data_IF_918733944447
#
_entry.id   IF_918733944447
#
_cell.length_a   1.000
_cell.length_b   1.000
_cell.length_c   1.000
_cell.angle_alpha   90.00
_cell.angle_beta   90.00
_cell.angle_gamma   90.00
#
_symmetry.space_group_name_H-M   'P 1'
#
loop_
_entity.id
_entity.type
_entity.pdbx_description
1 polymer ?
#
# COMPACT_ATOMS: atom_id res chain seq x y z
N UNK A 1 10.82 -33.45 43.07
CA UNK A 1 10.00 -34.31 42.53
C UNK A 1 8.86 -33.87 41.22
N UNK A 2 9.60 -33.26 39.97
CA UNK A 2 9.05 -32.49 39.15
C UNK A 2 8.38 -32.92 38.22
N UNK A 3 7.06 -32.93 38.59
CA UNK A 3 6.46 -33.85 36.96
C UNK A 3 6.29 -32.93 36.15
N UNK A 4 6.91 -33.32 34.97
CA UNK A 4 7.47 -33.34 33.76
C UNK A 4 5.55 -33.35 33.25
N UNK A 5 4.68 -32.30 33.07
CA UNK A 5 3.40 -33.03 32.18
C UNK A 5 4.07 -33.40 30.58
N UNK A 6 3.04 -34.45 30.09
CA UNK A 6 3.40 -34.39 28.92
C UNK A 6 2.82 -33.42 28.10
N UNK A 7 3.61 -32.56 27.52
CA UNK A 7 2.84 -31.40 26.04
C UNK A 7 2.03 -32.50 25.00
N UNK A 8 0.93 -32.19 25.66
CA UNK A 8 -0.18 -33.09 24.35
C UNK A 8 0.41 -32.45 23.13
N UNK A 9 0.78 -33.29 21.98
CA UNK A 9 1.53 -32.83 20.67
C UNK A 9 0.25 -32.79 20.01
N UNK A 10 -0.16 -31.57 19.91
CA UNK A 10 -1.40 -31.13 18.68
C UNK A 10 -0.76 -31.44 17.04
N UNK A 11 -1.17 -32.38 16.80
CA UNK A 11 -0.81 -32.91 15.19
C UNK A 11 -1.78 -31.56 14.28
N UNK A 12 -1.11 -30.93 13.70
CA UNK A 12 -1.73 -29.93 12.82
C UNK A 12 -1.06 -30.70 11.52
N UNK A 13 -2.76 -30.90 10.46
CA UNK A 13 -2.45 -31.66 9.32
C UNK A 13 -3.01 -30.16 8.49
N UNK A 14 -1.66 -29.91 7.82
CA UNK A 14 -1.86 -28.96 6.56
C UNK A 14 -1.65 -29.38 5.98
N UNK A 15 -2.69 -29.46 4.40
CA UNK A 15 -2.53 -28.93 2.99
C UNK A 15 -1.56 -28.27 2.56
N UNK A 16 -0.13 -28.56 2.17
CA UNK A 16 0.95 -27.83 1.95
C UNK A 16 1.32 -27.91 0.34
N UNK A 17 1.17 -26.79 -0.42
CA UNK A 17 1.69 -26.71 -1.76
C UNK A 17 2.83 -27.34 -2.05
N UNK A 18 3.22 -28.78 -2.77
CA UNK A 18 4.10 -29.41 -3.33
C UNK A 18 5.38 -28.47 -3.41
N UNK A 19 5.50 -27.63 -4.43
CA UNK A 19 6.83 -26.91 -4.49
C UNK A 19 6.96 -26.28 -3.14
N UNK A 20 6.00 -25.59 -1.97
CA UNK A 20 6.49 -24.97 -0.97
C UNK A 20 6.78 -25.93 0.17
N UNK A 21 6.61 -26.82 -0.07
CA UNK A 21 7.37 -28.17 0.86
C UNK A 21 8.37 -28.57 0.51
N UNK A 22 8.48 -28.56 -1.04
CA UNK A 22 10.35 -28.75 -1.78
C UNK A 22 10.70 -27.29 -0.52
N UNK A 23 10.98 -26.30 -1.24
CA UNK A 23 11.59 -25.44 -0.67
C UNK A 23 11.12 -25.10 0.74
N UNK A 24 10.50 -25.56 1.84
CA UNK A 24 10.88 -25.15 3.11
C UNK A 24 11.95 -26.58 3.49
N UNK A 25 11.49 -27.79 2.98
CA UNK A 25 12.40 -28.81 3.47
C UNK A 25 14.32 -28.02 2.88
N UNK A 26 14.20 -27.58 2.07
CA UNK A 26 15.52 -26.93 1.69
C UNK A 26 16.16 -26.50 2.47
N UNK A 27 15.54 -25.29 3.01
CA UNK A 27 15.35 -24.22 3.87
C UNK A 27 15.71 -24.56 5.21
N UNK A 28 15.05 -25.92 5.63
CA UNK A 28 15.05 -26.86 7.15
C UNK A 28 16.34 -27.12 7.07
N UNK A 29 17.02 -27.65 6.16
CA UNK A 29 18.21 -28.50 5.87
C UNK A 29 19.08 -27.69 5.70
N UNK A 30 19.29 -26.62 4.59
CA UNK A 30 20.30 -25.17 5.19
C UNK A 30 20.42 -25.31 6.73
N UNK A 31 19.29 -25.05 7.09
CA UNK A 31 19.06 -24.31 8.65
C UNK A 31 19.37 -25.28 9.76
N UNK A 32 20.09 -26.94 9.59
CA UNK A 32 20.35 -27.73 10.24
C UNK A 32 19.21 -28.04 11.22
N UNK A 33 18.40 -27.80 10.79
CA UNK A 33 16.65 -28.38 11.29
C UNK A 33 15.64 -29.09 10.96
N UNK A 34 15.35 -29.24 11.40
CA UNK A 34 13.92 -30.32 11.50
C UNK A 34 12.87 -29.61 10.79
N UNK A 35 12.16 -29.93 9.33
CA UNK A 35 11.05 -29.39 9.30
C UNK A 35 9.73 -28.77 9.81
N UNK A 36 9.62 -29.55 10.92
CA UNK A 36 9.14 -29.59 12.20
C UNK A 36 9.60 -27.94 12.63
N UNK A 37 10.11 -28.26 13.39
CA UNK A 37 11.28 -27.27 14.52
C UNK A 37 11.12 -25.47 13.23
N UNK A 38 11.85 -25.97 11.87
CA UNK A 38 11.89 -24.87 10.90
C UNK A 38 10.34 -24.16 10.81
N UNK A 39 9.33 -24.89 10.58
CA UNK A 39 8.07 -24.09 10.26
C UNK A 39 7.27 -23.43 12.00
N UNK A 40 7.46 -24.04 13.10
CA UNK A 40 7.40 -23.74 14.47
C UNK A 40 8.15 -22.60 14.82
N UNK A 41 9.55 -22.56 14.49
CA UNK A 41 9.98 -21.32 14.14
C UNK A 41 9.71 -19.92 13.89
N UNK A 42 9.57 -20.35 12.46
CA UNK A 42 9.30 -19.19 11.69
C UNK A 42 7.95 -18.80 12.08
N UNK A 43 6.34 -19.83 12.66
CA UNK A 43 5.28 -19.49 12.84
C UNK A 43 5.18 -18.54 14.54
N UNK A 44 6.48 -18.90 15.28
CA UNK A 44 7.12 -17.93 16.22
C UNK A 44 7.07 -16.94 16.28
N UNK A 45 8.28 -16.59 15.28
CA UNK A 45 8.47 -15.36 15.07
C UNK A 45 7.53 -14.28 13.75
N UNK A 46 6.39 -15.08 13.86
CA UNK A 46 5.03 -14.29 13.54
C UNK A 46 4.90 -13.46 14.30
N UNK A 47 5.28 -11.61 14.12
CA UNK A 47 4.26 -10.86 15.44
C UNK A 47 3.17 -11.12 15.97
N UNK A 48 3.23 -11.71 16.69
CA UNK A 48 1.54 -11.41 17.56
C UNK A 48 0.70 -10.64 16.96
N UNK A 49 -0.52 -10.86 16.76
CA UNK A 49 -1.52 -9.74 16.02
C UNK A 49 -1.91 -9.26 17.33
N UNK A 50 -1.06 -8.11 16.90
CA UNK A 50 -1.17 -6.53 17.85
C UNK A 50 -2.54 -6.40 17.75
N UNK A 51 -3.79 -6.70 18.11
CA UNK A 51 -5.04 -5.61 18.09
C UNK A 51 -4.82 -4.21 17.88
N UNK A 52 -5.46 -4.26 16.27
CA UNK A 52 -6.00 -3.08 15.55
C UNK A 52 -4.94 -1.93 14.99
N UNK A 53 -4.06 -2.39 14.16
CA UNK A 53 -3.51 -1.53 13.93
C UNK A 53 -3.92 -1.10 12.38
N UNK A 54 -3.84 -0.22 11.68
CA UNK A 54 -5.10 0.27 10.75
C UNK A 54 -4.22 -0.49 9.74
N UNK A 55 -4.95 -0.60 8.22
CA UNK A 55 -4.72 -1.17 7.10
C UNK A 55 -3.94 -0.18 6.16
N UNK A 56 -3.45 0.58 6.73
CA UNK A 56 -2.39 1.35 6.40
C UNK A 56 -0.99 0.89 7.33
N UNK A 57 -0.97 1.07 8.11
CA UNK A 57 0.13 -0.03 9.10
C UNK A 57 1.16 -1.59 8.06
N UNK A 58 -0.35 -2.04 8.01
CA UNK A 58 -0.20 -3.74 7.19
C UNK A 58 0.12 -3.28 5.72
N UNK A 59 -0.04 -2.46 5.03
CA UNK A 59 0.15 -1.93 3.95
C UNK A 59 1.91 -2.05 4.11
N UNK A 60 1.86 -0.25 4.69
CA UNK A 60 3.24 -0.49 5.37
C UNK A 60 4.45 -1.83 5.26
N UNK A 61 4.10 -2.22 6.01
CA UNK A 61 4.67 -3.36 6.14
C UNK A 61 4.84 -4.70 5.17
N UNK A 62 3.96 -4.91 4.83
CA UNK A 62 3.63 -5.68 3.36
C UNK A 62 5.04 -4.95 2.10
N UNK A 63 5.00 -3.77 2.29
CA UNK A 63 5.90 -2.52 1.24
C UNK A 63 7.09 -2.67 1.82
N UNK A 64 7.50 -2.69 3.00
CA UNK A 64 8.74 -3.18 3.63
C UNK A 64 9.57 -4.61 3.22
N UNK A 65 8.94 -5.09 3.36
CA UNK A 65 9.15 -7.19 2.87
C UNK A 65 9.34 -7.17 1.38
N UNK A 66 8.42 -6.70 0.61
CA UNK A 66 8.66 -7.05 -0.41
C UNK A 66 10.50 -6.11 -0.99
N UNK A 67 10.07 -4.49 -0.47
CA UNK A 67 11.53 -3.92 -0.83
C UNK A 67 12.33 -4.83 -0.51
N UNK A 68 12.53 -5.22 0.75
CA UNK A 68 14.00 -6.37 1.52
C UNK A 68 14.28 -7.46 0.49
N UNK A 69 13.01 -8.19 -0.18
CA UNK A 69 13.53 -9.01 -1.09
C UNK A 69 14.08 -8.43 -2.86
N UNK A 70 14.14 -6.95 -2.90
CA UNK A 70 14.86 -6.50 -4.40
C UNK A 70 16.48 -6.25 -4.11
N UNK A 71 16.98 -7.81 -3.68
CA UNK A 71 18.86 -7.73 -3.54
C UNK A 71 18.50 -8.60 -5.12
N UNK A 72 17.75 -8.14 -6.06
CA UNK A 72 17.71 -9.39 -7.29
C UNK A 72 17.93 -8.07 -8.11
N UNK A 73 18.96 -8.50 -9.56
CA UNK A 73 19.21 -7.55 -10.21
C UNK A 73 18.39 -6.58 -11.48
N UNK A 74 18.34 -5.27 -11.74
CA UNK A 74 18.04 -4.79 -12.58
C UNK A 74 17.11 -5.59 -13.50
N UNK A 75 15.82 -5.48 -12.88
CA UNK A 75 14.93 -5.74 -14.53
C UNK A 75 14.29 -4.47 -15.01
N UNK A 76 15.18 -4.35 -15.80
CA UNK A 76 14.50 -3.22 -16.87
C UNK A 76 13.19 -3.78 -17.70
N UNK A 77 12.46 -4.39 -17.09
CA UNK A 77 11.08 -4.91 -17.63
C UNK A 77 10.58 -3.55 -17.48
N UNK A 78 9.68 -3.26 -18.81
CA UNK A 78 8.73 -2.03 -19.07
C UNK A 78 7.74 -2.43 -18.12
N UNK A 79 7.87 -1.28 -17.27
CA UNK A 79 7.09 -0.35 -16.31
C UNK A 79 5.67 -1.19 -16.32
N UNK A 80 5.13 -1.55 -16.21
CA UNK A 80 3.60 -1.57 -16.36
C UNK A 80 2.86 -0.91 -15.35
N UNK A 81 2.25 -0.27 -16.27
CA UNK A 81 1.47 0.64 -15.66
C UNK A 81 0.53 0.17 -14.75
N UNK A 82 0.22 0.28 -13.09
CA UNK A 82 -0.49 -0.25 -12.17
C UNK A 82 -1.91 0.23 -12.03
N UNK A 83 -2.24 1.22 -12.23
CA UNK A 83 -3.56 2.26 -13.07
C UNK A 83 -3.55 2.43 -14.13
N UNK A 84 -5.26 1.85 -14.63
CA UNK A 84 -5.81 3.00 -16.06
C UNK A 84 -5.29 3.88 -16.24
N UNK A 85 -5.46 4.68 -17.17
CA UNK A 85 -5.84 5.49 -17.43
C UNK A 85 -6.92 5.96 -17.24
N UNK A 86 -7.90 5.18 -17.73
CA UNK A 86 -9.29 5.96 -17.40
C UNK A 86 -9.89 6.16 -15.50
N UNK A 87 -8.69 5.10 -14.91
CA UNK A 87 -9.21 5.25 -13.61
C UNK A 87 -8.23 6.11 -13.20
N UNK A 88 -7.03 6.69 -13.32
CA UNK A 88 -6.70 7.99 -13.06
C UNK A 88 -7.40 9.31 -13.46
N UNK A 89 -7.65 9.50 -14.78
CA UNK A 89 -8.49 10.59 -14.82
C UNK A 89 -9.94 10.48 -14.17
N UNK A 90 -10.81 9.52 -13.76
CA UNK A 90 -11.74 9.65 -12.80
C UNK A 90 -11.46 9.75 -10.94
N UNK A 91 -10.32 9.70 -10.84
CA UNK A 91 -9.61 10.12 -9.50
C UNK A 91 -9.50 11.07 -9.61
N UNK A 92 -8.74 11.93 -10.53
CA UNK A 92 -8.32 12.97 -10.35
C UNK A 92 -9.44 14.28 -10.77
N UNK A 93 -10.73 13.68 -11.82
CA UNK A 93 -12.25 14.62 -11.18
C UNK A 93 -12.91 13.99 -9.49
N UNK A 94 -12.61 13.40 -9.08
CA UNK A 94 -12.70 12.72 -7.78
C UNK A 94 -11.98 13.96 -6.76
N UNK A 95 -11.16 14.02 -6.73
CA UNK A 95 -10.00 14.32 -6.24
C UNK A 95 -10.67 15.98 -6.31
N UNK A 96 -10.61 16.49 -7.30
CA UNK A 96 -11.09 18.09 -7.50
C UNK A 96 -12.43 18.32 -7.05
N UNK A 97 -13.55 16.87 -7.12
CA UNK A 97 -14.75 17.27 -6.73
C UNK A 97 -14.71 17.19 -5.43
N UNK A 98 -14.00 17.06 -4.50
CA UNK A 98 -13.81 16.58 -3.04
C UNK A 98 -13.29 17.96 -2.82
N UNK A 99 -11.93 18.44 -3.13
CA UNK A 99 -11.27 20.01 -3.31
C UNK A 99 -12.31 21.19 -3.36
N UNK A 100 -13.33 21.20 -4.52
CA UNK A 100 -14.32 22.22 -4.37
C UNK A 100 -15.15 22.47 -3.67
N UNK A 101 -15.71 21.15 -3.34
CA UNK A 101 -16.66 20.88 -2.02
C UNK A 101 -16.33 21.45 -0.97
N UNK A 102 -14.99 20.90 -0.33
CA UNK A 102 -14.92 21.67 0.89
C UNK A 102 -14.13 22.88 0.90
N UNK A 103 -13.59 23.32 -0.45
CA UNK A 103 -13.57 24.86 -0.25
C UNK A 103 -15.00 25.92 -0.16
N UNK A 104 -16.17 25.00 -0.93
CA UNK A 104 -17.20 25.81 -0.70
C UNK A 104 -17.78 25.44 0.92
N UNK A 105 -17.55 24.51 1.39
CA UNK A 105 -18.51 24.41 2.50
C UNK A 105 -17.76 25.24 3.59
N UNK A 106 -16.38 25.29 3.27
CA UNK A 106 -15.51 26.50 4.78
C UNK A 106 -15.38 27.75 4.00
N UNK A 107 -16.09 28.34 2.81
CA UNK A 107 -16.16 29.42 2.54
C UNK A 107 -14.70 30.01 1.97
N UNK A 108 -13.91 29.19 1.09
CA UNK A 108 -12.86 29.42 1.06
C UNK A 108 -12.70 29.75 -0.37
N UNK A 109 -12.14 30.80 -1.25
CA UNK A 109 -11.92 30.58 -2.38
C UNK A 109 -10.75 29.71 -2.67
N UNK A 110 -10.67 29.63 -4.18
CA UNK A 110 -9.75 28.06 -4.50
C UNK A 110 -8.82 28.70 -4.60
N UNK A 111 -8.13 30.15 -4.83
CA UNK A 111 -6.80 30.74 -4.18
C UNK A 111 -6.41 30.49 -3.02
N UNK A 112 -7.30 30.43 -1.68
CA UNK A 112 -6.90 30.27 -0.30
C UNK A 112 -6.87 28.68 -0.01
N UNK A 113 -7.60 27.91 -0.64
CA UNK A 113 -8.02 26.61 -0.79
C UNK A 113 -6.67 26.06 -1.16
N UNK A 114 -6.14 26.25 -2.15
CA UNK A 114 -4.60 25.68 -2.75
C UNK A 114 -3.79 26.25 -2.29
N UNK A 115 -3.62 27.43 -1.37
CA UNK A 115 -2.87 28.06 -0.37
C UNK A 115 -2.75 27.35 0.92
N UNK A 116 -3.76 27.04 1.81
CA UNK A 116 -3.80 26.03 2.64
C UNK A 116 -3.52 24.86 2.36
N UNK A 117 -4.16 23.70 1.40
CA UNK A 117 -3.06 22.56 0.62
C UNK A 117 -1.92 22.53 0.55
N UNK A 118 -1.45 23.35 0.03
CA UNK A 118 0.26 23.68 -0.16
C UNK A 118 1.18 23.58 1.31
N UNK A 119 0.78 24.20 2.52
CA UNK A 119 0.86 24.06 3.18
C UNK A 119 0.95 22.56 3.88
N UNK A 120 0.03 22.04 3.77
CA UNK A 120 0.08 20.35 4.02
C UNK A 120 0.77 19.24 2.58
N UNK A 121 0.55 19.77 1.86
CA UNK A 121 2.12 19.06 0.46
C UNK A 121 3.22 19.18 1.03
N UNK A 122 3.83 20.22 1.33
CA UNK A 122 5.03 20.53 1.75
C UNK A 122 5.40 19.15 3.47
N UNK A 123 4.92 18.74 3.72
CA UNK A 123 4.65 17.70 4.23
C UNK A 123 5.46 16.08 3.86
N UNK A 124 5.05 16.14 2.60
CA UNK A 124 4.81 14.96 1.73
C UNK A 124 5.98 15.29 0.46
N UNK A 125 7.52 15.07 1.08
CA UNK A 125 8.97 15.48 0.09
C UNK A 125 8.99 15.02 -1.49
N UNK A 126 8.09 13.73 -1.48
CA UNK A 126 8.35 13.12 -3.19
C UNK A 126 7.18 13.46 -3.46
N UNK A 127 5.54 14.52 -2.99
CA UNK A 127 4.72 15.07 -3.91
C UNK A 127 5.29 15.56 -5.27
N UNK A 128 4.60 15.93 -5.96
CA UNK A 128 4.81 16.80 -6.74
C UNK A 128 3.54 17.94 -6.72
N UNK A 129 3.86 19.08 -6.44
CA UNK A 129 2.55 20.06 -6.00
C UNK A 129 2.14 20.83 -7.13
N UNK A 130 2.90 21.26 -8.13
CA UNK A 130 2.29 21.27 -9.42
C UNK A 130 1.50 20.92 -10.03
N UNK A 131 1.59 19.54 -10.10
CA UNK A 131 0.71 18.77 -10.95
C UNK A 131 -0.22 18.30 -9.97
N UNK A 132 -0.12 18.33 -8.37
CA UNK A 132 -1.09 18.34 -7.71
C UNK A 132 -2.22 19.18 -8.35
N UNK A 133 -1.49 20.61 -8.17
CA UNK A 133 -2.67 21.70 -8.20
C UNK A 133 -3.11 22.07 -9.93
N UNK A 134 -2.56 21.77 -10.71
CA UNK A 134 -2.98 21.58 -12.53
C UNK A 134 -4.37 19.95 -12.46
N UNK A 135 -3.79 19.47 -11.55
CA UNK A 135 -4.92 18.27 -11.55
C UNK A 135 -6.31 19.20 -10.57
N UNK A 136 -6.17 19.91 -9.60
CA UNK A 136 -7.37 20.04 -9.04
C UNK A 136 -7.94 21.24 -9.93
N UNK A 137 -6.79 22.30 -10.34
CA UNK A 137 -7.72 23.19 -10.91
C UNK A 137 -8.12 22.41 -12.39
N UNK A 138 -8.26 21.36 -12.75
CA UNK A 138 -8.53 20.64 -14.04
C UNK A 138 -7.74 21.11 -14.89
N UNK A 139 -6.70 21.93 -15.03
CA UNK A 139 -6.12 21.66 -16.34
C UNK A 139 -5.12 21.00 -16.57
N UNK A 140 -4.95 19.72 -15.87
CA UNK A 140 -4.57 18.39 -16.16
C UNK A 140 -4.64 17.16 -15.89
N UNK A 141 -5.16 16.35 -16.98
CA UNK A 141 -5.70 15.09 -16.75
C UNK A 141 -4.78 14.01 -16.24
N UNK A 142 -4.89 13.68 -15.24
CA UNK A 142 -3.72 12.52 -14.44
C UNK A 142 -3.85 11.14 -15.19
N UNK A 143 -2.72 10.86 -15.45
CA UNK A 143 -2.43 9.31 -16.27
C UNK A 143 -2.21 8.18 -15.60
N UNK A 144 -2.40 7.19 -16.11
CA UNK A 144 -2.51 5.75 -15.27
C UNK A 144 -0.90 5.69 -14.81
N UNK A 145 0.30 6.41 -16.29
CA UNK A 145 1.53 6.18 -15.47
C UNK A 145 2.22 7.22 -14.46
N UNK A 146 1.06 9.02 -14.75
CA UNK A 146 1.77 9.25 -13.08
C UNK A 146 1.56 8.65 -12.09
N UNK A 147 0.38 8.23 -12.04
CA UNK A 147 -0.28 7.41 -10.80
C UNK A 147 0.48 6.78 -10.49
N UNK A 148 1.03 5.95 -11.20
CA UNK A 148 1.74 4.80 -10.88
C UNK A 148 3.32 5.35 -10.49
N UNK A 149 3.91 5.88 -10.66
CA UNK A 149 4.80 6.79 -10.59
C UNK A 149 4.98 7.33 -9.28
N UNK A 150 3.55 8.22 -9.17
CA UNK A 150 3.76 8.76 -7.80
C UNK A 150 3.65 7.64 -6.62
N UNK A 151 2.59 6.61 -6.94
CA UNK A 151 2.24 5.15 -5.91
C UNK A 151 3.48 4.46 -5.87
N UNK A 152 4.70 4.27 -6.93
CA UNK A 152 6.10 3.64 -6.41
C UNK A 152 7.39 4.73 -6.05
N UNK A 153 6.69 5.70 -5.78
CA UNK A 153 7.65 6.67 -4.96
C UNK A 153 7.64 6.75 -3.53
N UNK A 154 6.36 6.03 -3.50
CA UNK A 154 5.58 5.78 -1.60
C UNK A 154 4.84 7.06 -1.59
N UNK A 155 4.36 8.08 -2.51
CA UNK A 155 3.59 9.07 -2.75
C UNK A 155 2.63 9.64 -3.46
N UNK A 156 0.83 8.73 -2.61
CA UNK A 156 0.05 9.49 -2.60
C UNK A 156 -0.17 10.69 -2.13
N UNK A 157 0.61 11.80 -2.57
CA UNK A 157 0.72 12.82 -1.67
C UNK A 157 -0.73 13.85 -1.79
N UNK A 158 -0.79 13.63 -2.79
CA UNK A 158 -2.52 14.65 -3.21
C UNK A 158 -3.41 13.89 -2.31
N UNK A 159 -3.46 12.84 -2.34
CA UNK A 159 -4.42 12.03 -1.44
C UNK A 159 -4.01 11.78 0.09
N UNK A 160 -2.87 12.18 0.65
CA UNK A 160 -2.70 12.22 1.95
C UNK A 160 -2.73 13.69 2.46
N UNK A 161 -2.69 14.66 1.68
CA UNK A 161 -2.58 16.27 1.74
C UNK A 161 -4.31 16.09 1.81
N UNK A 162 -4.86 16.07 0.52
CA UNK A 162 -6.33 16.05 0.91
C UNK A 162 -6.96 15.94 2.51
N UNK A 163 -7.07 14.35 2.64
CA UNK A 163 -7.18 13.98 3.97
C UNK A 163 -6.69 14.75 4.99
N UNK A 164 -5.35 15.09 4.74
CA UNK A 164 -4.77 15.75 6.16
C UNK A 164 -5.61 17.44 6.42
N UNK A 165 -5.96 18.35 4.75
CA UNK A 165 -6.30 19.16 4.98
C UNK A 165 -8.07 19.21 5.21
N UNK A 166 -9.00 18.13 4.60
CA UNK A 166 -10.05 18.26 5.02
C UNK A 166 -10.54 17.50 6.70
N UNK A 167 -9.39 16.77 6.99
CA UNK A 167 -9.57 16.30 8.03
C UNK A 167 -10.32 15.35 8.58
N UNK A 168 -10.29 14.69 7.12
CA UNK A 168 -12.06 14.11 6.89
C UNK A 168 -11.48 12.46 6.05
N UNK A 169 -12.01 11.47 6.37
CA UNK A 169 -11.68 10.35 5.70
C UNK A 169 -12.15 10.33 4.03
N UNK A 170 -11.80 10.77 2.87
CA UNK A 170 -12.10 11.31 1.45
C UNK A 170 -12.64 9.68 1.10
N UNK A 171 -13.69 8.89 1.79
CA UNK A 171 -13.88 7.42 1.09
C UNK A 171 -14.16 7.42 -0.31
N UNK A 172 -14.83 8.55 -1.00
CA UNK A 172 -15.20 8.31 -2.23
C UNK A 172 -13.45 8.72 -3.30
N UNK A 173 -12.76 9.36 -2.49
CA UNK A 173 -11.65 9.51 -3.52
C UNK A 173 -10.50 8.14 -3.23
N UNK A 174 -10.55 7.29 -1.99
CA UNK A 174 -10.44 5.97 -1.47
C UNK A 174 -10.78 4.95 -2.70
N UNK A 175 -11.63 4.98 -2.75
CA UNK A 175 -12.68 4.00 -3.85
C UNK A 175 -12.17 4.25 -5.34
N UNK A 176 -12.10 5.70 -5.32
CA UNK A 176 -11.61 5.74 -6.87
C UNK A 176 -9.99 5.49 -6.98
N UNK A 177 -9.42 5.57 -6.16
CA UNK A 177 -8.17 4.82 -5.83
C UNK A 177 -7.70 3.43 -6.38
N UNK A 178 -8.55 2.94 -5.48
CA UNK A 178 -8.84 1.01 -6.04
C UNK A 178 -8.95 0.92 -7.16
N UNK A 179 -10.61 1.78 -7.51
CA UNK A 179 -10.96 0.79 -8.54
C UNK A 179 -10.10 1.45 -9.72
N UNK A 180 -8.89 2.60 -9.74
CA UNK A 180 -8.19 2.80 -10.98
C UNK A 180 -7.25 1.48 -10.99
N UNK A 181 -6.39 1.47 -9.91
CA UNK A 181 -5.97 -0.12 -9.88
C UNK A 181 -6.38 -1.59 -11.13
N UNK A 182 -5.52 -1.81 -12.23
CA UNK A 182 -5.28 -2.65 -12.46
C UNK A 182 -4.95 -4.46 -11.73
N UNK A 183 -6.61 -4.62 -12.32
CA UNK A 183 -6.90 -5.96 -11.21
C UNK A 183 -6.51 -7.12 -11.81
N UNK A 184 -6.15 -6.84 -13.33
CA UNK A 184 -5.57 -8.00 -14.22
C UNK A 184 -4.25 -8.65 -13.61
N UNK A 185 -3.38 -7.97 -12.65
CA UNK A 185 -2.22 -8.80 -11.86
C UNK A 185 -2.57 -9.59 -10.64
N UNK A 186 -4.04 -9.68 -10.30
CA UNK A 186 -4.70 -10.83 -9.24
C UNK A 186 -5.08 -12.28 -9.77
N UNK A 187 -5.05 -12.09 -11.13
CA UNK A 187 -5.47 -13.80 -11.97
C UNK A 187 -4.20 -13.96 -12.63
N UNK A 188 -3.42 -14.39 -12.03
CA UNK A 188 -1.86 -15.60 -12.44
C UNK A 188 -1.41 -16.84 -11.19
#
# INVERSE_FOLDING_TARGET
>A
MDLKMPRERTQLNIKIDPELLVKLKSEAIKSGKTLTEFVVEQLKNIPEKSSESSLEERLLRIEKILLINEDSPKLDKKIGTIFTDQGAKEYGEIARSEFESHAKKRGLTISEALQQLASHIKNYPYSNPELIFQILLGTHELTGLEMTTAYRHGSCGMRSALNDWTKQPLETLNKAFLDAVITKSLAN
#
